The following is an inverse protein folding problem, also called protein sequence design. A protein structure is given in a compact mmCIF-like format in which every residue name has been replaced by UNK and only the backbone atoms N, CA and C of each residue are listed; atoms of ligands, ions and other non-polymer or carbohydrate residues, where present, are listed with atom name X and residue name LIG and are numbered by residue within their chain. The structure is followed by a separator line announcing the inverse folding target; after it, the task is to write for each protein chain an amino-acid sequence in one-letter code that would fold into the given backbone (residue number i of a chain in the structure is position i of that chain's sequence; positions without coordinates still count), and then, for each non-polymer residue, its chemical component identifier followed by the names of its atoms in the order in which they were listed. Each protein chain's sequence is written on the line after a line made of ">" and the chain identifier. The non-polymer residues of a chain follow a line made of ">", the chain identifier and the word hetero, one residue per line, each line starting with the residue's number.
data_IF_160284410161
#
_entry.id   IF_160284410161
#
_cell.length_a   1.000
_cell.length_b   1.000
_cell.length_c   1.000
_cell.angle_alpha   90.00
_cell.angle_beta   90.00
_cell.angle_gamma   90.00
#
_symmetry.space_group_name_H-M   'P 1'
#
loop_
_entity.id
_entity.type
_entity.pdbx_description
1 polymer ?
#
# COMPACT_ATOMS: atom_id res chain seq x y z
N UNK A 1 2.80 -3.11 6.40
CA UNK A 1 1.18 -2.72 6.44
C UNK A 1 0.65 -2.55 5.31
N UNK A 2 1.41 -1.68 4.21
CA UNK A 2 0.46 -1.84 2.94
C UNK A 2 0.18 -2.97 2.19
N UNK A 3 0.95 -3.60 2.08
CA UNK A 3 0.91 -5.12 1.49
C UNK A 3 -0.37 -5.74 2.15
N UNK A 4 -0.50 -5.63 3.17
CA UNK A 4 -1.50 -6.26 4.19
C UNK A 4 -2.76 -5.65 3.84
N UNK A 5 -2.75 -4.73 4.21
CA UNK A 5 -3.71 -3.52 3.96
C UNK A 5 -4.75 -4.26 2.48
N UNK A 6 -3.98 -4.04 1.80
CA UNK A 6 -4.16 -4.11 -0.09
C UNK A 6 -4.85 -5.27 0.14
N UNK A 7 -4.07 -6.67 0.92
CA UNK A 7 -4.98 -7.86 0.33
C UNK A 7 -5.93 -8.24 1.39
N UNK A 8 -6.43 -7.58 2.44
CA UNK A 8 -7.33 -7.82 3.74
C UNK A 8 -8.71 -7.07 2.88
N UNK A 9 -8.41 -5.98 2.31
CA UNK A 9 -9.60 -5.29 1.63
C UNK A 9 -9.87 -6.04 0.31
N UNK A 10 -8.81 -6.59 -0.57
CA UNK A 10 -9.18 -7.19 -1.97
C UNK A 10 -9.79 -9.09 -1.69
N UNK A 11 -9.64 -9.24 -0.51
CA UNK A 11 -9.65 -10.72 -0.09
C UNK A 11 -11.17 -10.32 0.37
N UNK A 12 -11.45 -9.61 1.45
CA UNK A 12 -12.72 -9.09 1.80
C UNK A 12 -13.41 -8.59 0.61
N UNK A 13 -13.33 -8.14 -0.65
CA UNK A 13 -14.49 -7.98 -1.51
C UNK A 13 -14.59 -9.07 -2.48
N UNK A 14 -13.18 -9.71 -2.89
CA UNK A 14 -13.15 -11.07 -3.65
C UNK A 14 -14.38 -12.29 -2.50
N UNK A 15 -14.16 -12.60 -1.73
CA UNK A 15 -14.85 -13.63 -1.33
C UNK A 15 -16.45 -13.60 -1.08
N UNK A 16 -17.20 -12.05 -1.74
CA UNK A 16 -18.48 -12.01 -1.10
C UNK A 16 -19.15 -12.20 -2.67
N UNK A 17 -20.44 -13.12 -2.62
CA UNK A 17 -21.16 -13.51 -3.75
C UNK A 17 -21.62 -12.43 -4.35
N UNK A 18 -21.65 -12.17 -5.91
CA UNK A 18 -22.42 -11.15 -6.23
C UNK A 18 -23.80 -11.32 -6.95
N UNK A 19 -24.70 -11.25 -6.21
CA UNK A 19 -26.46 -11.24 -6.87
C UNK A 19 -26.67 -10.37 -7.69
N UNK A 20 -27.05 -11.50 -8.72
CA UNK A 20 -27.69 -10.69 -10.09
C UNK A 20 -29.13 -10.88 -10.11
N UNK A 21 -29.57 -9.96 -10.01
CA UNK A 21 -31.25 -9.47 -9.42
C UNK A 21 -31.93 -9.38 -11.12
N UNK A 22 -32.99 -9.89 -11.53
CA UNK A 22 -33.94 -9.74 -11.94
C UNK A 22 -35.41 -9.32 -11.54
N UNK A 23 -36.03 -8.17 -12.07
CA UNK A 23 -37.04 -7.49 -11.61
C UNK A 23 -38.22 -8.60 -12.09
N UNK A 24 -39.16 -8.74 -11.25
CA UNK A 24 -40.30 -9.70 -11.55
C UNK A 24 -41.17 -8.95 -11.70
N UNK A 25 -41.98 -8.68 -12.29
CA UNK A 25 -43.08 -7.34 -11.49
C UNK A 25 -42.76 -6.47 -10.28
N UNK A 26 -43.12 -6.49 -9.27
CA UNK A 26 -42.94 -5.10 -8.01
C UNK A 26 -41.58 -5.95 -7.15
N UNK A 27 -40.87 -6.99 -7.41
CA UNK A 27 -40.02 -8.14 -6.96
C UNK A 27 -38.83 -8.37 -7.50
N UNK A 28 -37.48 -7.92 -6.93
CA UNK A 28 -36.65 -8.52 -7.26
C UNK A 28 -36.24 -9.92 -6.88
N UNK A 29 -35.26 -10.96 -7.94
CA UNK A 29 -35.29 -12.15 -7.64
C UNK A 29 -33.70 -12.25 -8.41
N UNK A 30 -33.30 -13.64 -7.35
CA UNK A 30 -31.92 -13.93 -8.00
C UNK A 30 -31.80 -14.57 -9.04
N UNK A 31 -31.25 -14.34 -9.99
CA UNK A 31 -31.49 -15.43 -11.27
C UNK A 31 -30.07 -16.02 -11.47
N UNK A 32 -30.02 -17.29 -11.36
CA UNK A 32 -28.83 -17.83 -11.19
C UNK A 32 -28.71 -18.29 -12.54
N UNK A 33 -29.65 -18.61 -13.32
CA UNK A 33 -29.63 -19.27 -14.63
C UNK A 33 -28.79 -18.32 -15.96
N UNK A 34 -29.11 -17.04 -15.39
CA UNK A 34 -28.07 -16.14 -16.11
C UNK A 34 -26.68 -16.21 -17.13
N UNK A 35 -26.32 -16.08 -17.86
CA UNK A 35 -24.88 -16.03 -18.14
C UNK A 35 -24.09 -14.62 -17.38
N UNK A 36 -24.85 -13.61 -16.86
CA UNK A 36 -24.16 -12.54 -16.06
C UNK A 36 -23.85 -13.18 -14.51
N UNK A 37 -24.65 -14.09 -13.97
CA UNK A 37 -24.62 -14.67 -13.04
C UNK A 37 -22.79 -15.57 -12.62
N UNK A 38 -22.73 -16.32 -14.15
CA UNK A 38 -21.30 -17.00 -14.22
C UNK A 38 -20.40 -16.14 -14.16
N UNK A 39 -20.47 -15.16 -15.30
CA UNK A 39 -19.14 -14.20 -14.97
C UNK A 39 -18.73 -13.10 -14.18
N UNK A 40 -19.95 -12.59 -13.18
CA UNK A 40 -19.61 -12.26 -12.09
C UNK A 40 -19.06 -13.31 -10.71
N UNK A 41 -19.43 -14.17 -11.09
CA UNK A 41 -19.15 -14.87 -9.44
C UNK A 41 -18.08 -16.49 -9.62
N UNK A 42 -18.06 -17.08 -11.59
CA UNK A 42 -16.98 -18.19 -11.71
C UNK A 42 -16.11 -18.02 -11.94
N UNK A 43 -16.45 -17.43 -13.33
CA UNK A 43 -15.69 -16.97 -14.40
C UNK A 43 -15.57 -15.65 -15.65
N UNK A 44 -15.09 -14.45 -15.00
CA UNK A 44 -15.33 -13.30 -15.86
C UNK A 44 -14.34 -13.35 -16.93
N UNK A 45 -13.40 -13.70 -17.25
CA UNK A 45 -12.22 -13.73 -18.62
C UNK A 45 -11.55 -15.44 -18.40
N UNK A 46 -11.21 -15.66 -19.22
CA UNK A 46 -10.44 -16.95 -19.99
C UNK A 46 -9.87 -17.34 -19.14
N UNK A 47 -8.86 -16.28 -18.40
CA UNK A 47 -7.54 -16.68 -17.49
C UNK A 47 -7.26 -16.40 -15.98
N UNK A 48 -8.98 -15.18 -15.50
CA UNK A 48 -9.10 -15.23 -14.32
C UNK A 48 -10.49 -15.88 -13.79
N UNK A 49 -9.93 -16.35 -12.43
CA UNK A 49 -11.21 -16.60 -11.96
C UNK A 49 -12.21 -15.49 -11.21
N UNK A 50 -13.46 -15.46 -10.81
CA UNK A 50 -13.74 -14.29 -10.07
C UNK A 50 -13.10 -13.82 -9.45
N UNK A 51 -12.55 -14.63 -8.16
CA UNK A 51 -11.73 -14.36 -6.84
C UNK A 51 -10.62 -13.31 -7.42
N UNK A 52 -10.18 -14.38 -7.90
CA UNK A 52 -8.55 -13.50 -8.72
C UNK A 52 -9.24 -12.24 -9.47
N UNK A 53 -10.02 -12.03 -10.61
CA UNK A 53 -10.67 -10.87 -10.67
C UNK A 53 -10.88 -9.79 -9.79
N UNK A 54 -11.85 -10.18 -9.04
CA UNK A 54 -12.60 -9.33 -7.49
C UNK A 54 -10.97 -8.62 -7.14
N UNK A 55 -10.21 -9.43 -6.69
CA UNK A 55 -8.75 -8.96 -5.67
C UNK A 55 -7.98 -7.95 -6.68
N UNK A 56 -7.92 -8.35 -8.19
CA UNK A 56 -7.15 -7.79 -9.15
C UNK A 56 -7.84 -6.00 -8.98
N UNK A 57 -8.96 -5.89 -9.29
CA UNK A 57 -10.23 -4.85 -9.00
C UNK A 57 -10.03 -3.90 -8.17
N UNK A 58 -9.93 -4.16 -7.16
CA UNK A 58 -9.66 -3.64 -5.68
C UNK A 58 -8.09 -3.29 -5.94
N UNK A 59 -7.41 -4.22 -5.93
CA UNK A 59 -5.70 -3.53 -5.81
C UNK A 59 -5.39 -2.60 -7.00
N UNK A 60 -6.40 -2.50 -7.95
CA UNK A 60 -6.20 -1.46 -8.90
C UNK A 60 -6.70 0.09 -8.64
N UNK A 61 -7.70 -0.14 -7.67
CA UNK A 61 -8.47 0.60 -7.41
C UNK A 61 -7.86 1.67 -6.29
N UNK A 62 -6.98 0.81 -4.85
CA UNK A 62 -6.20 1.22 -3.96
C UNK A 62 -4.67 1.86 -4.44
N UNK A 63 -4.35 1.23 -5.31
CA UNK A 63 -2.85 1.33 -5.94
C UNK A 63 -2.61 2.16 -7.15
N UNK A 64 -3.66 1.81 -7.90
CA UNK A 64 -3.67 3.32 -9.07
C UNK A 64 -5.07 4.17 -8.65
N UNK A 65 -5.71 3.99 -7.64
CA UNK A 65 -6.84 4.83 -7.76
C UNK A 65 -8.45 4.36 -8.84
N UNK A 66 -8.19 3.58 -10.06
CA UNK A 66 -8.97 3.63 -11.08
C UNK A 66 -8.78 1.88 -11.36
N UNK A 67 -10.08 1.33 -11.57
CA UNK A 67 -9.99 0.10 -12.33
C UNK A 67 -11.05 -0.22 -13.36
N UNK A 68 -10.85 -0.40 -14.44
CA UNK A 68 -11.24 -0.28 -15.99
C UNK A 68 -11.56 -1.88 -16.17
N UNK A 69 -12.97 -1.86 -16.61
CA UNK A 69 -13.71 -3.39 -17.21
C UNK A 69 -14.22 -3.59 -18.18
N UNK A 70 -14.15 -3.54 -19.35
CA UNK A 70 -14.63 -3.74 -20.63
C UNK A 70 -15.32 -4.78 -20.93
N UNK A 71 -16.92 -4.67 -21.40
CA UNK A 71 -17.54 -5.82 -21.54
C UNK A 71 -17.47 -5.88 -23.03
N UNK A 72 -16.81 -7.32 -23.58
CA UNK A 72 -16.93 -7.75 -24.27
C UNK A 72 -18.16 -8.61 -24.93
N UNK A 73 -18.72 -8.38 -25.97
CA UNK A 73 -20.00 -8.63 -26.82
C UNK A 73 -19.95 -9.56 -27.48
N UNK A 74 -20.59 -10.89 -27.54
CA UNK A 74 -20.67 -11.75 -28.66
C UNK A 74 -21.05 -11.37 -29.41
N UNK A 75 -20.95 -10.91 -31.21
CA UNK A 75 -21.90 -10.63 -31.91
C UNK A 75 -22.83 -11.30 -32.92
N UNK A 76 -22.89 -12.41 -32.18
CA UNK A 76 -23.96 -13.45 -32.09
C UNK A 76 -25.57 -13.19 -31.94
N UNK A 77 -25.30 -13.51 -30.06
CA UNK A 77 -25.93 -12.87 -29.13
C UNK A 77 -26.48 -12.03 -28.54
N UNK A 78 -25.30 -10.74 -28.48
CA UNK A 78 -25.56 -9.32 -28.48
C UNK A 78 -25.55 -9.38 -26.58
N UNK A 79 -24.96 -11.03 -26.36
CA UNK A 79 -24.58 -10.63 -24.85
C UNK A 79 -23.53 -10.50 -24.30
N UNK A 80 -22.99 -10.17 -23.29
CA UNK A 80 -21.39 -10.01 -22.58
C UNK A 80 -20.99 -11.33 -22.68
N UNK A 81 -19.83 -11.93 -23.47
CA UNK A 81 -19.20 -12.99 -23.84
C UNK A 81 -18.33 -13.06 -22.66
N UNK A 82 -17.67 -11.58 -22.57
CA UNK A 82 -16.71 -12.27 -20.99
C UNK A 82 -16.59 -10.45 -20.73
N UNK A 83 -15.98 -10.54 -19.21
CA UNK A 83 -15.24 -9.21 -19.14
C UNK A 83 -14.13 -8.83 -18.55
N UNK A 84 -13.43 -8.25 -19.59
CA UNK A 84 -11.96 -7.84 -19.54
C UNK A 84 -11.12 -6.71 -18.66
N UNK A 85 -10.71 -7.12 -17.94
CA UNK A 85 -10.26 -6.35 -16.57
C UNK A 85 -9.08 -5.77 -17.40
N UNK A 86 -8.38 -4.39 -17.38
CA UNK A 86 -7.81 -4.18 -18.06
C UNK A 86 -6.95 -3.19 -17.09
N UNK A 87 -5.52 -2.80 -17.73
CA UNK A 87 -4.61 -2.64 -16.61
C UNK A 87 -4.97 -1.06 -16.52
N UNK A 88 -4.60 -0.12 -15.68
CA UNK A 88 -4.76 1.42 -15.63
C UNK A 88 -4.02 1.98 -15.93
N UNK A 89 -2.33 1.35 -16.08
CA UNK A 89 -1.89 1.92 -16.98
C UNK A 89 -1.36 1.80 -18.27
N UNK A 90 -2.36 1.16 -19.27
CA UNK A 90 -2.40 1.11 -20.69
C UNK A 90 -4.01 2.14 -20.57
N UNK A 91 -4.53 3.03 -19.74
CA UNK A 91 -5.71 3.21 -19.81
C UNK A 91 -5.12 5.12 -20.27
N UNK A 92 -5.66 5.90 -21.26
CA UNK A 92 -5.28 7.42 -21.46
C UNK A 92 -6.59 7.74 -21.22
N UNK A 93 -7.70 8.49 -20.40
CA UNK A 93 -8.52 8.69 -20.30
C UNK A 93 -8.97 10.29 -20.86
N UNK A 94 -8.85 11.09 -21.49
CA UNK A 94 -9.61 12.13 -22.20
C UNK A 94 -10.83 12.53 -21.33
N UNK A 95 -10.78 13.23 -20.04
CA UNK A 95 -11.63 13.89 -19.66
C UNK A 95 -12.41 14.81 -20.47
N UNK A 96 -12.05 15.52 -21.39
CA UNK A 96 -13.10 16.77 -22.03
C UNK A 96 -13.78 15.87 -22.94
N UNK A 97 -13.55 14.73 -23.49
CA UNK A 97 -14.33 14.10 -24.52
C UNK A 97 -15.16 13.05 -23.66
N UNK A 98 -14.70 12.29 -22.88
CA UNK A 98 -15.03 11.19 -21.65
C UNK A 98 -14.88 9.80 -22.78
N UNK A 99 -13.48 10.07 -23.08
CA UNK A 99 -13.64 8.59 -23.93
C UNK A 99 -12.30 8.22 -23.23
N UNK A 100 -12.10 6.64 -23.84
CA UNK A 100 -10.93 5.87 -23.23
C UNK A 100 -10.17 5.63 -24.24
N UNK A 101 -8.96 5.94 -24.69
CA UNK A 101 -7.62 5.32 -25.47
C UNK A 101 -7.27 3.83 -24.74
N UNK A 102 -7.29 2.76 -25.18
CA UNK A 102 -6.74 1.90 -24.28
C UNK A 102 -5.84 0.75 -25.17
N UNK A 103 -4.63 0.43 -24.70
CA UNK A 103 -3.59 -0.45 -25.46
C UNK A 103 -3.25 -1.55 -24.50
N UNK A 104 -3.90 -2.34 -24.35
CA UNK A 104 -3.56 -3.66 -23.12
C UNK A 104 -4.27 -4.38 -24.45
N UNK A 105 -2.40 -5.66 -24.50
CA UNK A 105 -2.37 -6.46 -25.43
C UNK A 105 -2.74 -8.04 -24.51
N UNK A 106 -2.64 -7.78 -23.30
CA UNK A 106 -3.05 -9.17 -21.77
C UNK A 106 -4.39 -8.97 -22.04
N UNK A 107 -5.04 -8.09 -21.76
CA UNK A 107 -6.53 -8.28 -21.64
C UNK A 107 -6.76 -8.15 -23.00
N UNK A 108 -6.33 -8.35 -24.16
CA UNK A 108 -6.81 -8.23 -25.89
C UNK A 108 -7.63 -7.10 -26.12
N UNK A 109 -7.49 -5.64 -25.43
CA UNK A 109 -8.36 -4.64 -25.74
C UNK A 109 -7.36 -3.40 -26.33
N UNK A 110 -7.87 -3.06 -27.36
CA UNK A 110 -6.91 -1.78 -28.43
C UNK A 110 -7.94 -1.20 -28.98
N UNK A 111 -8.22 0.52 -28.77
CA UNK A 111 -9.20 0.70 -29.45
C UNK A 111 -9.59 2.43 -28.61
N UNK A 112 -10.20 2.83 -29.24
CA UNK A 112 -10.97 3.99 -28.10
C UNK A 112 -12.20 3.85 -27.91
N UNK A 113 -12.70 3.80 -27.12
CA UNK A 113 -14.05 3.71 -26.61
C UNK A 113 -14.68 4.69 -25.48
N UNK A 114 -16.01 5.02 -25.66
CA UNK A 114 -17.04 5.67 -25.49
C UNK A 114 -17.51 5.85 -23.38
N UNK A 115 -17.90 6.44 -22.81
CA UNK A 115 -17.50 6.44 -21.48
C UNK A 115 -19.14 5.25 -20.89
N UNK A 116 -19.90 5.26 -21.91
CA UNK A 116 -20.80 4.00 -21.83
C UNK A 116 -20.34 2.41 -21.86
N UNK A 117 -19.12 2.50 -22.42
CA UNK A 117 -18.54 0.74 -22.90
C UNK A 117 -17.90 0.46 -21.83
N UNK A 118 -17.13 1.32 -20.94
CA UNK A 118 -16.02 1.05 -20.03
C UNK A 118 -17.04 1.47 -18.62
N UNK A 119 -16.55 0.15 -18.12
CA UNK A 119 -16.75 0.13 -16.68
C UNK A 119 -15.94 0.81 -15.39
N UNK A 120 -15.83 2.23 -15.35
CA UNK A 120 -14.68 2.82 -15.00
C UNK A 120 -15.35 2.84 -13.05
N UNK A 121 -14.24 2.10 -12.18
CA UNK A 121 -14.35 2.23 -11.20
C UNK A 121 -13.64 2.91 -10.33
N UNK A 122 -13.63 4.46 -9.82
CA UNK A 122 -12.85 4.90 -9.26
C UNK A 122 -12.94 4.89 -7.56
N UNK A 123 -11.76 4.90 -7.19
CA UNK A 123 -11.75 4.98 -5.81
C UNK A 123 -12.08 6.74 -5.57
N UNK A 124 -11.23 7.56 -4.53
CA UNK A 124 -11.73 8.93 -4.20
C UNK A 124 -10.97 9.67 -5.52
N UNK A 125 -11.97 10.55 -5.95
CA UNK A 125 -12.08 11.66 -6.65
C UNK A 125 -11.98 12.58 -6.43
N UNK A 126 -11.57 13.89 -6.76
CA UNK A 126 -11.85 15.25 -6.05
C UNK A 126 -12.77 16.09 -7.80
N UNK A 127 -12.23 15.60 -9.14
CA UNK A 127 -13.20 16.19 -10.31
C UNK A 127 -14.40 15.13 -10.71
N UNK A 128 -14.49 14.28 -10.18
CA UNK A 128 -15.73 13.24 -10.13
C UNK A 128 -15.35 12.23 -11.93
N UNK A 129 -13.85 12.70 -12.26
CA UNK A 129 -13.76 11.82 -13.42
C UNK A 129 -12.67 10.93 -13.23
N UNK A 130 -12.12 11.43 -12.43
CA UNK A 130 -10.82 10.62 -12.44
C UNK A 130 -10.55 10.03 -11.08
N UNK A 131 -10.03 8.53 -10.14
CA UNK A 131 -9.96 8.16 -8.77
C UNK A 131 -8.36 8.68 -8.47
N UNK A 132 -8.21 8.75 -7.20
CA UNK A 132 -6.73 8.66 -7.10
C UNK A 132 -6.35 7.70 -5.96
N UNK A 133 -5.11 6.85 -6.20
CA UNK A 133 -4.54 6.37 -6.05
C UNK A 133 -4.15 6.72 -3.98
N UNK A 134 -4.42 5.48 -2.91
CA UNK A 134 -4.53 5.61 -1.55
C UNK A 134 -3.35 5.79 -1.69
N UNK A 135 -2.29 5.13 -2.25
CA UNK A 135 -0.83 5.44 -2.08
C UNK A 135 -0.30 6.86 -2.36
N UNK A 136 -0.53 7.04 -3.38
CA UNK A 136 -0.25 8.63 -3.99
C UNK A 136 -0.70 9.57 -2.69
N UNK A 137 -2.10 9.31 -2.19
CA UNK A 137 -2.54 10.61 -1.00
C UNK A 137 -1.68 10.12 0.58
N UNK A 138 -1.42 8.73 0.35
CA UNK A 138 -0.32 8.63 1.79
C UNK A 138 1.11 8.83 1.85
N UNK A 139 1.01 9.42 0.29
CA UNK A 139 2.81 9.33 0.21
C UNK A 139 3.70 10.07 1.19
N UNK A 140 3.71 11.12 1.69
CA UNK A 140 4.65 11.28 3.03
C UNK A 140 4.63 10.66 3.79
N UNK A 141 3.85 10.00 4.56
CA UNK A 141 3.62 8.92 5.67
C UNK A 141 4.52 7.92 5.36
N UNK A 142 3.87 7.23 3.60
CA UNK A 142 5.09 6.47 3.66
C UNK A 142 6.39 6.21 2.72
N UNK A 143 6.96 7.75 2.20
CA UNK A 143 8.13 8.14 2.64
C UNK A 143 8.96 7.93 4.11
N UNK A 144 8.44 8.61 4.94
CA UNK A 144 8.67 8.94 6.28
C UNK A 144 9.18 7.56 6.81
N UNK A 145 8.11 6.33 6.60
CA UNK A 145 8.24 4.97 6.54
C UNK A 145 9.28 3.80 6.24
N UNK A 146 9.81 4.61 5.03
CA UNK A 146 10.61 3.84 4.04
C UNK A 146 12.05 4.28 4.59
N UNK A 147 11.95 5.52 4.82
CA UNK A 147 13.52 6.52 4.91
C UNK A 147 13.88 5.98 6.22
N UNK A 148 12.98 6.05 7.54
CA UNK A 148 13.11 5.24 8.84
C UNK A 148 13.51 3.59 8.51
N UNK A 149 12.98 2.94 7.69
CA UNK A 149 13.33 1.56 7.46
C UNK A 149 15.15 1.46 6.76
N UNK A 150 15.37 2.54 5.84
CA UNK A 150 16.49 2.54 5.17
C UNK A 150 17.56 3.32 6.15
N UNK A 151 17.18 4.07 7.38
CA UNK A 151 18.11 4.35 8.40
C UNK A 151 18.39 3.16 9.39
N UNK A 152 17.33 2.54 9.61
CA UNK A 152 17.44 1.35 10.47
C UNK A 152 18.22 -0.05 9.37
N UNK A 153 18.53 -0.03 8.45
CA UNK A 153 19.08 -1.05 7.88
C UNK A 153 20.62 -0.33 7.74
N UNK A 154 20.68 0.49 7.44
CA UNK A 154 22.32 0.92 7.48
C UNK A 154 23.01 1.43 8.78
N UNK A 155 22.00 1.29 9.86
CA UNK A 155 22.82 0.72 11.03
C UNK A 155 23.20 -0.12 11.29
N UNK A 156 21.98 -1.27 10.80
CA UNK A 156 22.86 -2.79 11.04
C UNK A 156 23.66 -3.36 10.21
N UNK A 157 23.65 -2.70 8.79
CA UNK A 157 24.65 -3.13 8.17
C UNK A 157 26.22 -2.56 8.28
N UNK A 158 26.30 -1.42 9.20
CA UNK A 158 27.63 -1.05 9.77
C UNK A 158 27.78 -1.17 11.20
N UNK A 159 27.10 -2.34 12.07
CA UNK A 159 27.55 -2.64 13.00
C UNK A 159 27.10 -2.27 14.32
N UNK A 160 26.13 -0.80 14.12
CA UNK A 160 25.98 -0.07 15.17
C UNK A 160 26.42 1.36 14.98
N UNK A 161 26.01 2.28 14.40
CA UNK A 161 26.81 3.19 14.48
C UNK A 161 27.14 4.33 15.66
N UNK A 162 28.53 3.81 16.48
CA UNK A 162 29.20 4.20 17.38
C UNK A 162 29.34 5.68 17.20
N UNK A 163 28.54 6.83 17.41
CA UNK A 163 28.71 8.13 17.24
C UNK A 163 29.45 8.31 18.52
N UNK A 164 30.82 9.14 18.31
CA UNK A 164 31.42 9.77 19.44
C UNK A 164 32.03 11.24 18.81
N UNK A 165 32.99 12.08 19.74
CA UNK A 165 33.65 12.72 20.04
C UNK A 165 35.54 12.09 20.77
N UNK A 166 36.15 12.83 19.40
CA UNK A 166 37.92 12.16 19.64
C UNK A 166 38.08 13.51 19.67
N UNK A 167 38.57 13.41 21.01
CA UNK A 167 38.96 14.77 21.50
C UNK A 167 40.25 14.65 22.45
N UNK A 168 41.03 15.51 22.75
CA UNK A 168 42.48 15.28 24.47
C UNK A 168 42.09 15.07 25.26
N UNK A 169 42.68 14.28 26.29
CA UNK A 169 42.41 14.10 27.30
C UNK A 169 43.07 14.91 28.33
N UNK A 170 42.65 15.92 28.52
CA UNK A 170 43.39 17.03 29.75
C UNK A 170 43.89 16.32 30.69
N UNK A 171 43.23 15.34 31.45
CA UNK A 171 43.76 15.12 32.65
C UNK A 171 45.04 14.70 32.79
N UNK A 172 45.56 13.98 31.65
CA UNK A 172 47.26 13.16 31.40
C UNK A 172 47.95 14.79 31.34
N UNK A 173 48.82 14.60 32.25
CA UNK A 173 49.40 15.86 32.23
C UNK A 173 50.87 15.79 31.71
N UNK A 174 51.92 16.09 31.22
CA UNK A 174 53.00 16.08 30.16
C UNK A 174 52.89 15.16 29.06
N UNK A 175 51.95 15.25 28.61
CA UNK A 175 52.51 15.07 26.77
C UNK A 175 51.79 16.31 26.16
N UNK A 176 52.52 16.10 25.02
CA UNK A 176 51.92 17.24 23.80
C UNK A 176 50.67 17.11 23.32
N UNK A 177 49.57 18.34 23.09
CA UNK A 177 48.22 18.41 22.60
C UNK A 177 48.59 17.75 21.37
N UNK A 178 47.88 16.48 21.02
CA UNK A 178 47.88 16.16 19.52
C UNK A 178 47.19 17.01 18.56
N UNK A 179 47.76 17.46 17.93
CA UNK A 179 47.76 18.53 16.39
C UNK A 179 45.79 17.93 15.55
N UNK A 180 45.32 18.79 15.71
CA UNK A 180 44.23 18.51 14.85
C UNK A 180 44.47 17.31 14.02
N UNK A 181 44.98 17.35 12.83
CA UNK A 181 45.13 16.77 11.57
C UNK A 181 45.72 15.25 12.75
N UNK A 182 46.06 14.89 13.39
CA UNK A 182 46.17 13.72 14.38
C UNK A 182 45.02 13.25 15.11
N UNK A 183 44.11 14.18 15.69
CA UNK A 183 42.65 14.06 16.27
C UNK A 183 41.97 13.69 14.24
N UNK A 184 42.18 13.69 13.62
CA UNK A 184 41.17 13.54 12.75
C UNK A 184 41.70 12.17 11.80
N UNK A 185 43.17 11.74 11.95
CA UNK A 185 43.63 10.40 11.51
C UNK A 185 42.67 9.70 12.36
N UNK A 186 42.78 9.84 13.69
CA UNK A 186 42.76 8.54 14.95
C UNK A 186 40.77 8.68 14.75
N UNK A 187 40.15 9.65 14.53
CA UNK A 187 38.74 9.47 14.52
C UNK A 187 38.61 8.61 13.06
N UNK A 188 39.19 9.24 11.88
CA UNK A 188 38.92 8.24 11.06
C UNK A 188 39.72 6.85 10.68
N UNK A 189 40.59 6.24 11.82
CA UNK A 189 41.19 4.79 12.04
C UNK A 189 40.09 3.98 12.95
N UNK A 190 39.82 4.90 13.60
CA UNK A 190 37.77 4.41 14.72
C UNK A 190 37.21 4.28 13.84
N UNK A 191 36.14 5.04 12.85
CA UNK A 191 35.83 4.69 12.31
C UNK A 191 35.64 3.89 11.24
N UNK A 192 36.98 3.27 10.46
CA UNK A 192 36.98 2.25 9.98
C UNK A 192 37.01 0.76 10.48
N UNK A 193 37.61 0.81 11.67
CA UNK A 193 37.62 -0.21 12.52
C UNK A 193 36.07 -0.79 13.19
N UNK A 194 35.64 0.63 13.73
CA UNK A 194 33.85 -0.05 14.19
C UNK A 194 32.97 -0.22 12.92
N UNK A 195 33.31 -0.02 11.52
CA UNK A 195 32.84 -0.31 9.85
C UNK A 195 33.14 -1.64 10.38
N UNK A 196 34.59 -1.91 10.48
CA UNK A 196 35.28 -3.45 10.34
C UNK A 196 34.91 -4.47 11.04
N UNK A 197 33.65 -4.06 12.33
CA UNK A 197 33.17 -4.51 13.10
C UNK A 197 33.90 -5.24 14.59
N UNK A 198 34.82 -4.55 14.52
CA UNK A 198 35.66 -4.15 16.10
C UNK A 198 34.68 -3.72 16.52
N UNK A 199 34.66 -4.29 18.06
CA UNK A 199 33.97 -3.81 19.25
C UNK A 199 34.94 -3.73 20.32
N UNK A 200 35.68 -3.99 20.31
CA UNK A 200 36.68 -2.81 21.41
C UNK A 200 38.18 -2.66 20.74
N UNK A 201 38.38 -1.18 20.86
CA UNK A 201 39.58 -0.86 20.00
C UNK A 201 40.36 0.40 21.59
N UNK A 202 41.84 0.02 20.98
CA UNK A 202 42.37 0.72 22.11
C UNK A 202 42.83 2.03 21.55
N UNK A 203 42.33 3.31 22.22
CA UNK A 203 43.24 4.20 21.93
C UNK A 203 44.44 4.82 22.67
N UNK A 204 45.43 6.07 21.77
CA UNK A 204 46.39 6.23 22.45
C UNK A 204 45.64 6.87 23.51
N UNK A 205 46.85 6.67 24.73
CA UNK A 205 46.37 7.52 26.25
C UNK A 205 46.44 9.19 26.08
N UNK A 206 46.29 9.68 24.97
CA UNK A 206 46.29 11.02 25.06
C UNK A 206 45.04 11.37 24.64
N UNK A 207 44.16 10.90 23.92
CA UNK A 207 42.77 10.60 23.29
C UNK A 207 41.67 10.42 24.22
N UNK A 208 41.00 10.85 23.96
CA UNK A 208 39.31 10.19 24.89
C UNK A 208 38.30 9.83 23.93
N UNK A 209 37.80 9.05 24.09
CA UNK A 209 36.73 9.17 22.96
C UNK A 209 35.35 9.20 23.93
N UNK A 210 34.39 9.96 23.40
CA UNK A 210 32.99 9.90 24.28
C UNK A 210 31.78 9.88 23.25
N UNK A 211 31.14 8.73 23.91
CA UNK A 211 30.31 7.94 23.27
C UNK A 211 29.02 9.23 23.25
N UNK A 212 28.45 9.40 21.91
CA UNK A 212 27.32 10.02 21.93
C UNK A 212 26.13 9.03 22.59
N UNK A 213 25.32 8.69 23.20
CA UNK A 213 24.64 8.04 23.91
C UNK A 213 23.29 8.20 23.25
N UNK A 214 22.67 7.43 22.20
CA UNK A 214 21.34 7.53 22.00
C UNK A 214 20.34 6.57 21.95
N UNK A 215 20.54 6.79 23.33
CA UNK A 215 19.10 5.40 24.02
C UNK A 215 18.23 6.18 24.27
N UNK A 216 17.75 7.64 24.41
CA UNK A 216 16.56 7.92 24.10
C UNK A 216 16.12 8.02 22.84
N UNK A 217 16.62 7.64 21.96
CA UNK A 217 16.33 7.60 20.72
C UNK A 217 16.06 6.48 19.68
N UNK A 218 16.37 5.65 20.28
CA UNK A 218 15.76 3.78 20.06
C UNK A 218 14.48 3.78 20.47
N UNK A 219 14.03 4.25 21.94
CA UNK A 219 12.75 4.27 22.42
C UNK A 219 11.83 5.12 21.29
N UNK A 220 12.35 6.26 21.12
CA UNK A 220 11.54 7.38 20.31
C UNK A 220 11.19 6.69 18.69
N UNK A 221 12.19 5.50 18.39
CA UNK A 221 12.17 5.19 17.03
C UNK A 221 11.29 4.11 16.83
N UNK A 222 11.14 3.38 17.94
CA UNK A 222 10.20 2.01 18.32
C UNK A 222 8.80 3.04 18.35
N UNK A 223 8.16 3.98 18.84
CA UNK A 223 7.37 4.98 19.00
C UNK A 223 7.14 5.40 17.22
N UNK A 224 7.60 5.95 16.79
CA UNK A 224 7.49 6.59 15.44
C UNK A 224 7.19 5.14 14.41
N UNK A 225 7.78 4.23 14.85
CA UNK A 225 7.23 3.00 13.63
C UNK A 225 5.70 2.29 13.79
N UNK A 226 5.53 2.23 15.55
CA UNK A 226 4.04 2.15 15.47
C UNK A 226 3.11 3.13 15.22
N UNK A 227 3.62 4.33 15.24
CA UNK A 227 2.85 5.04 15.20
C UNK A 227 2.65 5.17 13.30
N UNK A 228 3.58 5.08 12.49
CA UNK A 228 3.66 5.03 10.93
C UNK A 228 2.73 3.95 10.38
N UNK A 229 2.51 2.49 11.10
CA UNK A 229 1.70 1.61 10.87
C UNK A 229 0.74 2.01 11.35
N UNK A 230 0.24 2.79 12.12
CA UNK A 230 -1.00 3.35 12.02
C UNK A 230 -1.94 4.55 11.72
N UNK A 231 -0.86 5.55 11.36
CA UNK A 231 -1.18 6.37 9.93
C UNK A 231 -1.52 5.74 8.56
N UNK A 232 -0.86 4.41 8.00
CA UNK A 232 -0.76 3.61 6.87
C UNK A 232 -2.49 3.17 7.24
N UNK A 233 -2.88 2.67 8.27
CA UNK A 233 -4.22 1.88 8.30
C UNK A 233 -4.88 2.77 8.04
N UNK A 234 -5.31 4.04 8.48
CA UNK A 234 -5.62 5.18 8.96
C UNK A 234 -6.32 5.30 6.77
N UNK A 235 -5.30 5.53 6.25
CA UNK A 235 -5.17 5.84 4.81
C UNK A 235 -5.84 4.59 3.82
N UNK A 236 -5.99 3.90 4.46
CA UNK A 236 -6.98 2.22 3.86
C UNK A 236 -8.30 2.08 4.52
N UNK A 237 -8.41 2.77 5.49
CA UNK A 237 -9.79 2.65 6.90
C UNK A 237 -9.92 1.32 7.16
N UNK A 238 -8.72 0.83 7.78
CA UNK A 238 -8.47 -0.35 8.32
C UNK A 238 -8.24 -0.31 10.00
N UNK A 239 -8.61 -1.00 10.67
CA UNK A 239 -8.14 -1.34 12.02
C UNK A 239 -7.02 -1.53 11.99
N UNK A 240 -6.42 -1.14 12.95
CA UNK A 240 -4.40 -1.54 13.58
C UNK A 240 -4.17 -3.44 13.66
N UNK A 241 -5.47 -3.51 14.48
CA UNK A 241 -5.48 -5.18 14.81
C UNK A 241 -5.52 -6.13 13.80
N UNK A 242 -5.97 -5.40 12.23
CA UNK A 242 -6.29 -6.51 11.42
C UNK A 242 -4.66 -6.86 10.62
N UNK A 243 -4.04 -5.59 10.88
CA UNK A 243 -2.60 -5.77 10.80
C UNK A 243 -1.42 -6.59 11.64
N UNK A 244 -2.11 -7.46 12.57
CA UNK A 244 -1.50 -7.70 13.76
C UNK A 244 -0.75 -6.53 14.75
N UNK A 245 -1.21 -5.39 14.44
CA UNK A 245 -0.53 -4.29 15.78
C UNK A 245 -1.23 -3.78 16.77
N UNK A 246 -1.59 -5.22 17.53
CA UNK A 246 -2.40 -5.08 18.74
C UNK A 246 -1.89 -4.49 19.86
N UNK A 247 -2.09 -3.49 20.10
CA UNK A 247 -1.41 -2.86 22.12
C UNK A 247 -2.02 -3.30 23.10
N UNK A 248 -3.28 -3.45 22.98
CA UNK A 248 -4.28 -4.28 23.76
C UNK A 248 -6.22 -4.46 23.37
N UNK A 249 -6.48 -5.64 23.20
CA UNK A 249 -7.33 -6.16 22.62
C UNK A 249 -8.56 -6.54 23.35
N UNK A 250 -9.50 -6.14 24.34
CA UNK A 250 -10.71 -6.06 24.77
C UNK A 250 -11.48 -6.62 23.83
N UNK A 251 -12.37 -7.98 23.74
CA UNK A 251 -13.16 -8.73 22.95
C UNK A 251 -14.51 -7.99 22.23
N UNK A 252 -14.73 -6.89 23.18
CA UNK A 252 -15.81 -5.37 22.62
C UNK A 252 -15.29 -5.02 21.35
N UNK A 253 -13.73 -4.61 21.89
CA UNK A 253 -13.51 -3.80 21.12
C UNK A 253 -13.36 -4.07 19.76
N UNK A 254 -12.71 -5.46 19.07
CA UNK A 254 -12.74 -6.33 18.45
C UNK A 254 -13.84 -6.88 17.88
N UNK A 255 -15.22 -6.98 18.51
CA UNK A 255 -16.34 -6.91 17.68
C UNK A 255 -16.96 -5.42 16.87
N UNK A 256 -16.99 -4.39 17.48
CA UNK A 256 -16.99 -3.15 17.29
C UNK A 256 -16.17 -2.67 16.06
N UNK A 257 -14.46 -3.13 15.70
CA UNK A 257 -13.96 -3.08 14.76
C UNK A 257 -14.37 -3.80 13.32
N UNK A 258 -14.72 -5.03 13.98
CA UNK A 258 -15.26 -5.91 12.39
C UNK A 258 -16.64 -5.52 12.14
N UNK A 259 -17.49 -4.76 12.77
CA UNK A 259 -18.99 -3.76 12.19
C UNK A 259 -18.31 -2.18 11.82
N UNK A 260 -17.61 -1.48 12.61
CA UNK A 260 -16.88 -0.70 11.95
C UNK A 260 -16.03 -0.78 10.57
N UNK A 261 -14.98 -1.63 10.32
CA UNK A 261 -14.79 -2.40 9.14
C UNK A 261 -15.94 -2.74 7.84
N UNK A 262 -17.11 -3.45 7.91
CA UNK A 262 -18.08 -3.58 7.25
C UNK A 262 -19.14 -2.72 6.99
N UNK A 263 -19.39 -1.64 7.63
CA UNK A 263 -20.13 -0.49 7.47
C UNK A 263 -19.15 0.71 7.08
N UNK A 264 -17.87 1.00 7.63
CA UNK A 264 -17.25 2.15 6.96
C UNK A 264 -16.42 1.68 5.92
N UNK A 265 -15.79 0.94 5.75
CA UNK A 265 -14.50 0.80 4.57
C UNK A 265 -15.18 -0.04 3.82
N UNK A 266 -16.16 -1.55 3.63
CA UNK A 266 -16.14 -2.23 3.01
C UNK A 266 -17.41 -1.67 2.20
N UNK A 267 -18.34 -1.50 3.11
CA UNK A 267 -19.69 -0.99 2.04
C UNK A 267 -19.64 -0.22 1.41
N UNK A 268 -19.20 1.50 1.64
CA UNK A 268 -19.20 2.13 0.40
C UNK A 268 -17.53 1.96 -0.79
N UNK A 269 -17.02 0.88 -0.85
CA UNK A 269 -16.25 0.07 -1.40
C UNK A 269 -16.91 -0.70 -2.91
N UNK A 270 -18.02 -1.78 -2.11
CA UNK A 270 -18.53 -2.43 -2.84
C UNK A 270 -20.03 -1.28 -3.17
N UNK A 271 -20.57 -0.41 -2.98
CA UNK A 271 -21.34 -0.14 -3.25
C UNK A 271 -20.91 0.88 -4.73
N UNK A 272 -19.68 1.58 -4.72
CA UNK A 272 -19.51 1.80 -6.08
C UNK A 272 -19.05 0.87 -7.21
N UNK A 273 -18.52 -0.52 -6.95
CA UNK A 273 -18.48 -1.28 -7.78
C UNK A 273 -20.16 -2.07 -8.16
N UNK A 274 -20.81 -2.07 -7.42
CA UNK A 274 -22.27 -2.35 -7.62
C UNK A 274 -22.76 -1.36 -8.32
N UNK A 275 -23.19 -0.21 -7.83
CA UNK A 275 -23.19 1.20 -8.75
C UNK A 275 -22.77 1.37 -10.48
N UNK A 276 -21.37 0.98 -10.24
CA UNK A 276 -21.22 1.28 -11.83
C UNK A 276 -21.70 -0.22 -12.25
N UNK A 277 -21.46 -1.34 -11.98
CA UNK A 277 -22.16 -2.65 -13.10
C UNK A 277 -23.57 -2.29 -13.20
N UNK A 278 -24.37 -1.83 -12.13
CA UNK A 278 -25.57 -1.94 -12.19
C UNK A 278 -25.92 -0.52 -13.57
N UNK A 279 -25.24 0.24 -13.58
CA UNK A 279 -25.54 1.47 -14.61
C UNK A 279 -24.78 0.92 -15.94
N UNK A 280 -24.07 0.30 -16.40
CA UNK A 280 -23.84 -0.34 -17.62
C UNK A 280 -23.67 -1.54 -18.37
N UNK A 281 -23.95 -2.60 -17.41
CA UNK A 281 -24.70 -3.72 -17.16
C UNK A 281 -25.76 -4.07 -17.14
#
# INVERSE_FOLDING_TARGET
>A
TVYRCVNLLADSVAMLPVQYMRKKGDIFVEDRSDRMHYLLNVQPCEWLSAVDFWQQVVRYLLLRGNAYIVPVYDLLTMSVARLALVDPTTVAHDTVNDTYTINDVYAGISGVYDESEVLHIKNYSVDGKTGLSTIAYARIALDITSTGDQETLNRFANGGNVRGIVSNDNSVRGFGEYQDKELEKTATDLDSRFRGGERIVSLPGQVQFSPISLSSTDMQFLETRKFNVREICRFFGVHPSFVFDDTSNNYKSAEMANVAFLTNTLNPMLRKIEVELHRKL
#
